data_IF_723885484769
#
_entry.id   IF_723885484769
#
_cell.length_a   1.000
_cell.length_b   1.000
_cell.length_c   1.000
_cell.angle_alpha   90.00
_cell.angle_beta   90.00
_cell.angle_gamma   90.00
#
_symmetry.space_group_name_H-M   'P 1'
#
loop_
_entity.id
_entity.type
_entity.pdbx_description
1 polymer ?
#
# COMPACT_ATOMS: atom_id res chain seq x y z
N UNK A 1 11.03 3.72 20.44
CA UNK A 1 10.07 2.55 19.66
C UNK A 1 10.22 3.11 18.07
N UNK A 2 10.36 2.60 16.77
CA UNK A 2 10.51 2.15 15.66
C UNK A 2 8.47 3.02 15.73
N UNK A 3 8.28 4.10 15.01
CA UNK A 3 7.03 4.27 14.40
C UNK A 3 6.67 3.48 13.00
N UNK A 4 6.01 2.75 12.95
CA UNK A 4 5.48 2.54 11.65
C UNK A 4 4.71 3.24 10.71
N UNK A 5 5.20 3.66 9.89
CA UNK A 5 4.37 5.27 9.14
C UNK A 5 3.30 4.25 7.74
N UNK A 6 1.89 4.49 8.16
CA UNK A 6 1.23 3.83 6.65
C UNK A 6 0.71 4.68 5.98
N UNK A 7 0.79 4.29 4.41
CA UNK A 7 0.71 5.05 3.75
C UNK A 7 -0.39 4.62 2.51
N UNK A 8 -1.20 4.89 1.73
CA UNK A 8 -2.20 4.52 0.58
C UNK A 8 -2.45 5.27 -0.27
N UNK A 9 -2.29 4.58 -1.85
CA UNK A 9 -2.86 5.09 -2.85
C UNK A 9 -3.71 4.39 -3.72
N UNK A 10 -4.89 4.81 -4.27
CA UNK A 10 -5.29 4.06 -5.15
C UNK A 10 -5.04 3.09 -6.46
N UNK A 11 -5.54 2.51 -6.95
CA UNK A 11 -4.82 2.61 -8.38
C UNK A 11 -5.20 3.27 -9.63
N UNK A 12 -4.12 3.71 -10.18
CA UNK A 12 -4.01 4.71 -10.85
C UNK A 12 -2.85 5.61 -10.40
N UNK A 13 -3.26 6.00 -9.03
CA UNK A 13 -2.72 7.25 -8.56
C UNK A 13 -1.01 6.60 -7.95
N UNK A 14 -0.14 8.00 -7.91
CA UNK A 14 1.37 7.43 -7.19
C UNK A 14 1.26 7.28 -5.49
N UNK A 15 1.66 6.46 -4.95
CA UNK A 15 2.18 6.81 -3.97
C UNK A 15 3.58 7.07 -3.70
N UNK A 16 3.87 8.25 -2.23
CA UNK A 16 5.30 8.73 -2.48
C UNK A 16 5.30 8.77 -0.64
N UNK A 17 6.70 7.98 -0.47
CA UNK A 17 7.09 7.45 0.96
C UNK A 17 7.83 8.82 0.90
N UNK A 18 7.63 9.02 2.60
CA UNK A 18 8.93 10.16 3.09
C UNK A 18 9.38 10.00 4.46
N UNK A 19 10.33 9.90 4.67
CA UNK A 19 10.96 9.51 6.11
C UNK A 19 11.76 11.24 6.54
N UNK A 20 11.71 11.61 7.77
CA UNK A 20 12.30 12.86 8.36
C UNK A 20 13.88 13.40 8.40
N UNK A 21 14.10 14.02 7.81
CA UNK A 21 15.28 14.13 8.34
C UNK A 21 16.63 13.35 7.07
N UNK A 22 17.37 12.70 8.06
CA UNK A 22 18.33 11.90 7.18
C UNK A 22 17.65 10.23 7.42
N UNK A 23 16.98 9.76 8.00
CA UNK A 23 16.35 8.69 8.34
C UNK A 23 15.84 8.23 6.69
N UNK A 24 16.34 6.91 6.29
CA UNK A 24 15.95 6.00 5.03
C UNK A 24 14.42 5.07 5.47
N UNK A 25 14.34 5.08 4.44
CA UNK A 25 12.72 4.23 3.81
C UNK A 25 13.07 2.92 4.41
N UNK A 26 12.53 2.15 5.32
CA UNK A 26 12.14 0.67 5.18
C UNK A 26 10.91 0.39 5.43
N UNK A 27 10.90 -0.92 3.92
CA UNK A 27 9.32 -1.78 4.35
C UNK A 27 8.95 -2.08 5.05
N UNK A 28 7.94 -2.32 5.65
CA UNK A 28 7.87 -3.95 6.61
C UNK A 28 6.78 -4.85 6.08
N UNK A 29 5.79 -4.05 5.60
CA UNK A 29 4.89 -4.67 5.01
C UNK A 29 4.39 -3.58 3.17
N UNK A 30 3.67 -4.52 2.09
CA UNK A 30 2.70 -4.08 1.02
C UNK A 30 2.14 -4.80 0.84
N UNK A 31 1.28 -4.68 0.40
CA UNK A 31 0.20 -5.50 0.00
C UNK A 31 -0.59 -4.47 -1.86
N UNK A 32 -0.49 -5.15 -2.96
CA UNK A 32 -0.94 -4.59 -4.03
C UNK A 32 -2.76 -5.28 -4.18
N UNK A 33 -3.94 -4.95 -4.16
CA UNK A 33 -4.84 -5.55 -3.85
C UNK A 33 -6.00 -4.81 -3.30
N UNK A 34 -7.19 -5.40 -2.95
CA UNK A 34 -7.94 -5.02 -1.95
C UNK A 34 -8.18 -6.04 -1.26
N UNK A 35 -8.41 -5.61 0.74
CA UNK A 35 -8.36 -5.86 1.34
C UNK A 35 -10.19 -5.34 2.10
N UNK A 36 -10.43 -4.18 2.07
CA UNK A 36 -11.19 -3.51 2.47
C UNK A 36 -12.56 -3.02 1.89
N UNK A 37 -13.60 -3.18 1.86
CA UNK A 37 -14.56 -2.56 1.04
C UNK A 37 -14.82 -1.15 0.96
N UNK A 38 -14.35 -0.54 1.70
CA UNK A 38 -14.41 1.15 1.83
C UNK A 38 -13.77 1.93 1.66
N UNK A 39 -12.28 1.28 1.32
CA UNK A 39 -11.25 2.27 0.69
C UNK A 39 -11.03 2.23 -0.68
N UNK A 40 -10.68 3.47 -1.42
CA UNK A 40 -10.79 3.79 -2.56
C UNK A 40 -11.68 3.32 -3.97
N UNK A 41 -13.19 4.31 -3.19
CA UNK A 41 -14.31 4.04 -3.68
C UNK A 41 -14.33 4.25 -5.35
N UNK A 42 -15.05 3.06 -5.69
CA UNK A 42 -15.40 2.94 -6.95
C UNK A 42 -17.25 2.10 -7.55
N UNK A 43 -17.04 1.27 -8.47
CA UNK A 43 -17.92 0.85 -8.92
C UNK A 43 -18.20 0.06 -7.70
N UNK A 44 -19.67 -0.58 -7.25
CA UNK A 44 -19.34 -1.77 -6.18
C UNK A 44 -18.78 -3.35 -6.70
N UNK A 45 -19.08 -3.43 -8.37
CA UNK A 45 -18.24 -4.62 -8.27
C UNK A 45 -17.48 -4.85 -8.28
N UNK A 46 -16.37 -3.58 -8.89
CA UNK A 46 -15.23 -4.04 -8.04
C UNK A 46 -14.76 -3.61 -6.93
N UNK A 47 -15.89 -3.52 -5.91
CA UNK A 47 -15.16 -3.34 -4.34
C UNK A 47 -15.63 -4.65 -3.85
N UNK A 48 -16.05 -5.70 -4.56
CA UNK A 48 -16.75 -6.87 -3.91
C UNK A 48 -15.60 -8.08 -3.18
N UNK A 49 -14.37 -8.02 -3.99
CA UNK A 49 -13.26 -8.64 -3.98
C UNK A 49 -12.49 -7.99 -2.85
N UNK A 50 -12.60 -8.41 -1.99
CA UNK A 50 -11.69 -8.07 -0.54
C UNK A 50 -10.95 -9.24 -0.26
N UNK A 51 -10.74 -9.58 -0.70
CA UNK A 51 -9.47 -10.92 -0.68
C UNK A 51 -8.44 -11.14 -2.22
N UNK A 52 -8.53 -9.65 -2.37
CA UNK A 52 -6.91 -9.24 -3.50
C UNK A 52 -5.94 -8.94 -2.78
N UNK A 53 -4.94 -10.31 -2.65
CA UNK A 53 -3.11 -9.78 -2.55
C UNK A 53 -2.57 -10.26 -3.13
N UNK A 54 -1.38 -9.60 -3.72
CA UNK A 54 -0.03 -9.66 -4.17
C UNK A 54 1.33 -9.99 -3.20
N UNK A 55 1.40 -11.18 -3.24
CA UNK A 55 2.73 -11.07 -2.05
C UNK A 55 4.01 -10.41 -2.43
N UNK A 56 4.04 -10.30 -4.17
CA UNK A 56 5.41 -9.61 -4.58
C UNK A 56 5.28 -8.64 -4.40
N UNK A 57 4.28 -7.78 -4.17
CA UNK A 57 4.47 -6.52 -3.89
C UNK A 57 5.45 -5.91 -2.99
N UNK A 58 5.45 -6.38 -2.28
CA UNK A 58 6.67 -6.24 -0.50
C UNK A 58 7.96 -6.17 -1.16
N UNK A 59 8.06 -7.22 -2.45
CA UNK A 59 9.80 -7.32 -3.07
C UNK A 59 9.63 -6.52 -4.29
N UNK A 60 8.86 -6.09 -4.40
CA UNK A 60 8.76 -4.64 -5.64
C UNK A 60 9.09 -3.35 -4.76
N UNK A 61 8.45 -3.29 -3.51
CA UNK A 61 8.20 -1.89 -3.24
C UNK A 61 9.54 -2.05 -2.54
N UNK A 62 10.29 -3.07 -1.83
CA UNK A 62 11.77 -3.06 -1.12
C UNK A 62 12.70 -2.98 -2.62
N UNK A 63 12.49 -3.42 -3.64
CA UNK A 63 13.55 -2.73 -4.64
C UNK A 63 13.84 -1.53 -5.13
N UNK A 64 12.63 -0.69 -4.98
CA UNK A 64 12.54 0.57 -5.56
C UNK A 64 13.02 1.65 -4.86
#
# INVERSE_FOLDING_TARGET
MAVVRRELSCEGYPIELRCPGTDVIMIESANYGRTDDKICDSDPAQMENTRCYLPDAYKIMGLR
#
